data_IF_676403707211
#
_entry.id   IF_676403707211
#
_cell.length_a   1.000
_cell.length_b   1.000
_cell.length_c   1.000
_cell.angle_alpha   90.00
_cell.angle_beta   90.00
_cell.angle_gamma   90.00
#
_symmetry.space_group_name_H-M   'P 1'
#
loop_
_entity.id
_entity.type
_entity.pdbx_description
1 polymer ?
#
# COMPACT_ATOMS: atom_id res chain seq x y z
N UNK A 1 -25.26 82.19 20.77
CA UNK A 1 -24.65 81.00 20.08
C UNK A 1 -25.33 79.79 19.35
N UNK A 2 -25.02 79.42 18.81
CA UNK A 2 -26.13 79.63 17.34
C UNK A 2 -26.90 77.87 17.03
N UNK A 3 -27.75 77.80 17.58
CA UNK A 3 -28.94 76.41 16.94
C UNK A 3 -27.89 75.56 15.64
N UNK A 4 -27.67 76.56 14.72
CA UNK A 4 -27.09 75.94 13.96
C UNK A 4 -25.60 75.04 13.48
N UNK A 5 -24.95 75.55 14.67
CA UNK A 5 -23.79 74.81 15.12
C UNK A 5 -23.55 73.34 15.48
N UNK A 6 -25.02 73.04 16.58
CA UNK A 6 -25.12 71.68 16.86
C UNK A 6 -25.85 70.86 15.56
N UNK A 7 -26.43 71.49 14.86
CA UNK A 7 -27.10 70.56 13.56
C UNK A 7 -25.90 70.20 13.01
N UNK A 8 -24.89 70.59 12.36
CA UNK A 8 -23.59 70.63 11.39
C UNK A 8 -23.13 69.52 12.23
N UNK A 9 -22.61 69.62 13.65
CA UNK A 9 -21.87 68.36 14.42
C UNK A 9 -22.83 67.43 14.44
N UNK A 10 -23.71 67.17 14.68
CA UNK A 10 -24.71 66.18 14.35
C UNK A 10 -24.81 65.30 13.09
N UNK A 11 -24.94 66.32 11.81
CA UNK A 11 -24.60 65.88 10.68
C UNK A 11 -22.98 65.40 10.53
N UNK A 12 -22.29 65.91 11.02
CA UNK A 12 -21.07 65.35 11.03
C UNK A 12 -20.77 64.22 11.50
N UNK A 13 -21.14 64.15 12.69
CA UNK A 13 -21.12 62.44 13.28
C UNK A 13 -21.90 61.51 12.43
N UNK A 14 -22.76 61.75 12.16
CA UNK A 14 -23.89 61.21 11.21
C UNK A 14 -23.21 60.29 10.02
N UNK A 15 -22.48 61.25 9.12
CA UNK A 15 -21.73 60.66 7.85
C UNK A 15 -20.34 60.37 8.48
N UNK A 16 -19.75 60.18 9.64
CA UNK A 16 -18.46 59.66 10.03
C UNK A 16 -19.06 58.44 10.42
N UNK A 17 -20.15 58.34 11.17
CA UNK A 17 -21.07 56.78 11.52
C UNK A 17 -21.16 55.80 10.69
N UNK A 18 -21.62 56.38 9.15
CA UNK A 18 -22.10 55.86 7.83
C UNK A 18 -20.76 55.54 7.38
N UNK A 19 -19.63 56.43 7.16
CA UNK A 19 -18.74 56.14 6.87
C UNK A 19 -17.43 54.75 7.44
N UNK A 20 -17.80 54.79 8.78
CA UNK A 20 -17.54 53.56 9.68
C UNK A 20 -17.61 52.37 9.67
N UNK A 21 -19.49 52.15 9.24
CA UNK A 21 -20.05 51.33 8.94
C UNK A 21 -19.84 50.92 7.63
N UNK A 22 -19.88 51.54 6.08
CA UNK A 22 -19.15 51.16 5.58
C UNK A 22 -18.31 50.42 4.97
N UNK A 23 -17.21 50.69 5.49
CA UNK A 23 -15.63 50.23 5.79
C UNK A 23 -15.90 48.79 6.00
N UNK A 24 -16.66 48.79 7.60
CA UNK A 24 -16.54 47.39 7.98
C UNK A 24 -17.39 46.39 7.62
N UNK A 25 -18.71 46.90 6.56
CA UNK A 25 -19.01 46.09 5.47
C UNK A 25 -18.06 45.53 4.14
N UNK A 26 -17.20 46.54 4.09
CA UNK A 26 -16.62 46.27 3.03
C UNK A 26 -15.24 45.17 3.19
N UNK A 27 -14.49 45.51 4.57
CA UNK A 27 -14.42 44.50 5.45
C UNK A 27 -14.55 42.97 5.70
N UNK A 28 -15.83 42.87 5.53
CA UNK A 28 -16.80 41.62 6.06
C UNK A 28 -17.04 41.48 4.66
N UNK A 29 -17.19 42.26 3.38
CA UNK A 29 -17.26 40.99 2.31
C UNK A 29 -16.14 40.73 1.87
N UNK A 30 -14.78 41.04 2.13
CA UNK A 30 -13.48 40.93 1.27
C UNK A 30 -12.98 39.56 2.00
N UNK A 31 -13.52 39.71 3.19
CA UNK A 31 -13.38 38.38 4.44
C UNK A 31 -13.82 37.55 3.53
N UNK A 32 -15.29 37.58 3.90
CA UNK A 32 -15.88 36.32 2.80
C UNK A 32 -15.69 35.64 1.59
N UNK A 33 -15.14 36.73 0.58
CA UNK A 33 -14.74 36.21 -0.92
C UNK A 33 -13.49 35.78 -0.46
N UNK A 34 -12.56 36.01 0.37
CA UNK A 34 -11.25 35.21 0.74
C UNK A 34 -11.63 33.81 1.20
N UNK A 35 -12.28 33.87 2.00
CA UNK A 35 -12.65 32.17 2.70
C UNK A 35 -13.54 31.50 1.13
N UNK A 36 -14.37 32.08 0.92
CA UNK A 36 -14.97 31.39 -0.54
C UNK A 36 -14.08 31.15 -1.66
N UNK A 37 -13.14 31.96 -1.73
CA UNK A 37 -11.54 31.23 -2.82
C UNK A 37 -10.79 29.91 -1.83
N UNK A 38 -10.82 30.08 -0.52
CA UNK A 38 -10.37 29.30 0.02
C UNK A 38 -10.67 28.12 -0.19
N UNK A 39 -12.24 27.76 0.47
CA UNK A 39 -13.04 26.61 0.46
C UNK A 39 -13.72 26.60 -1.18
N UNK A 40 -13.21 27.02 -1.95
CA UNK A 40 -13.85 27.13 -3.54
C UNK A 40 -13.48 26.19 -4.46
N UNK A 41 -13.88 26.09 -5.20
CA UNK A 41 -13.25 24.41 -6.43
C UNK A 41 -11.84 24.66 -6.93
N UNK A 42 -11.02 26.45 -6.60
CA UNK A 42 -9.46 26.07 -6.68
C UNK A 42 -8.81 25.89 -5.44
N UNK A 43 -9.43 26.22 -4.75
CA UNK A 43 -8.59 25.70 -3.06
C UNK A 43 -8.48 24.24 -3.03
N UNK A 44 -9.50 23.26 -3.16
CA UNK A 44 -9.95 22.38 -3.13
C UNK A 44 -8.68 21.65 -4.16
N UNK A 45 -8.07 22.15 -5.64
CA UNK A 45 -8.04 21.75 -6.60
C UNK A 45 -6.39 22.17 -5.94
N UNK A 46 -6.21 23.21 -5.39
CA UNK A 46 -5.23 23.36 -4.39
C UNK A 46 -4.45 22.58 -3.39
N UNK A 47 -5.55 22.16 -2.73
CA UNK A 47 -5.37 20.92 -1.38
C UNK A 47 -5.19 19.99 -2.22
N UNK A 48 -5.68 19.62 -3.67
CA UNK A 48 -5.15 18.13 -4.16
C UNK A 48 -4.30 18.09 -4.56
N UNK A 49 -3.55 18.86 -4.95
CA UNK A 49 -1.76 19.01 -5.37
C UNK A 49 -0.99 19.44 -4.42
N UNK A 50 -1.34 19.99 -3.19
CA UNK A 50 -0.75 20.11 -1.77
C UNK A 50 -0.75 18.81 -0.75
N UNK A 51 -2.00 17.62 -1.37
CA UNK A 51 -2.10 16.61 -0.59
C UNK A 51 -0.95 15.59 -0.43
N UNK A 52 -0.09 15.87 0.73
CA UNK A 52 0.36 14.48 0.88
C UNK A 52 -0.42 13.15 0.25
N UNK A 53 0.50 12.31 -0.41
CA UNK A 53 0.09 11.14 -0.92
C UNK A 53 -0.27 10.14 -0.11
N UNK A 54 -1.30 10.17 -0.17
CA UNK A 54 -2.14 8.67 0.92
C UNK A 54 -1.99 7.53 0.45
N UNK A 55 -1.26 6.88 1.61
CA UNK A 55 -1.27 5.39 1.06
C UNK A 55 -2.38 4.09 1.65
N UNK A 56 -3.01 3.77 0.48
CA UNK A 56 -3.83 2.45 1.10
C UNK A 56 -3.56 1.07 1.05
N UNK A 57 -4.20 0.22 1.87
CA UNK A 57 -3.49 -1.07 1.99
C UNK A 57 -4.84 -1.88 1.49
N UNK A 58 -4.93 -2.92 0.65
CA UNK A 58 -5.82 -3.79 0.06
C UNK A 58 -5.73 -5.08 -0.06
N UNK A 59 -6.98 -5.95 0.57
CA UNK A 59 -6.86 -7.14 0.49
C UNK A 59 -7.94 -7.80 -0.87
N UNK A 60 -7.32 -8.69 -1.17
CA UNK A 60 -8.05 -9.03 -2.29
C UNK A 60 -8.15 -10.96 -1.87
N UNK A 61 -9.74 -11.69 -1.97
CA UNK A 61 -9.70 -13.10 -1.87
C UNK A 61 -9.69 -13.30 -3.43
N UNK A 62 -8.89 -14.33 -3.79
CA UNK A 62 -9.33 -14.64 -5.00
C UNK A 62 -9.86 -15.97 -5.22
N UNK A 63 -10.31 -16.49 -4.26
CA UNK A 63 -11.44 -17.57 -4.34
C UNK A 63 -13.21 -16.91 -3.99
N UNK A 64 -13.10 -15.84 -2.99
CA UNK A 64 -14.42 -15.56 -2.78
C UNK A 64 -15.01 -13.72 -3.57
N UNK A 65 -13.45 -13.32 -4.50
CA UNK A 65 -13.70 -12.01 -4.97
C UNK A 65 -13.81 -10.77 -3.89
N UNK A 66 -13.98 -11.16 -2.85
CA UNK A 66 -14.28 -10.25 -1.66
C UNK A 66 -12.61 -9.74 -1.91
N UNK A 67 -13.10 -8.12 -1.25
CA UNK A 67 -11.49 -7.11 -1.07
C UNK A 67 -11.97 -6.18 0.05
N UNK A 68 -11.06 -6.17 1.29
CA UNK A 68 -11.25 -4.70 2.28
C UNK A 68 -10.22 -4.26 1.96
N UNK A 69 -9.95 -2.76 2.54
CA UNK A 69 -9.53 -1.84 2.33
C UNK A 69 -9.36 -1.57 3.80
N UNK A 70 -8.06 -1.79 4.38
CA UNK A 70 -7.72 -1.56 5.79
C UNK A 70 -8.26 0.02 6.25
N UNK A 71 -8.63 -0.26 7.50
CA UNK A 71 -9.10 1.70 7.52
C UNK A 71 -8.76 2.33 8.39
N UNK A 72 -7.57 1.77 8.42
CA UNK A 72 -6.38 2.28 9.38
C UNK A 72 -4.60 2.35 8.71
N UNK A 73 -4.09 3.22 8.14
CA UNK A 73 -3.01 2.76 7.52
C UNK A 73 -1.95 3.05 8.28
N UNK A 74 -1.07 1.90 8.92
CA UNK A 74 -0.12 2.31 9.90
C UNK A 74 1.07 3.54 9.15
N UNK A 75 2.19 3.98 10.09
CA UNK A 75 2.74 4.75 9.81
C UNK A 75 4.04 4.68 10.99
N UNK A 76 5.25 4.64 10.67
CA UNK A 76 5.99 3.96 8.92
C UNK A 76 4.95 2.79 8.56
N UNK A 77 5.29 2.87 6.78
CA UNK A 77 4.55 1.74 6.43
C UNK A 77 5.19 0.48 6.74
N UNK A 78 3.76 -0.96 6.45
CA UNK A 78 4.93 -1.99 6.79
C UNK A 78 6.05 -2.37 5.94
N UNK A 79 7.27 -2.87 6.54
CA UNK A 79 8.76 -2.85 5.87
C UNK A 79 8.61 -4.37 5.21
N UNK A 80 9.13 -4.23 4.05
CA UNK A 80 8.88 -5.26 2.90
C UNK A 80 10.28 -5.88 2.89
N UNK A 81 10.37 -7.34 3.48
CA UNK A 81 11.23 -7.66 3.78
C UNK A 81 11.84 -9.35 2.47
N UNK A 82 12.51 -8.93 1.14
CA UNK A 82 12.97 -9.73 0.25
C UNK A 82 14.28 -10.53 0.68
N UNK A 83 14.42 -11.66 0.74
CA UNK A 83 15.24 -12.46 1.54
C UNK A 83 15.95 -13.09 0.53
N UNK A 84 17.26 -13.06 0.34
CA UNK A 84 17.81 -14.40 -0.45
C UNK A 84 18.58 -15.07 0.15
N UNK A 85 18.62 -16.37 -0.63
CA UNK A 85 19.08 -17.75 0.09
C UNK A 85 20.66 -18.04 -0.42
N UNK A 86 21.42 -16.74 -0.15
CA UNK A 86 22.88 -16.54 -0.10
C UNK A 86 23.40 -17.60 0.91
N UNK A 87 24.32 -18.87 0.16
CA UNK A 87 25.44 -19.82 0.50
C UNK A 87 27.06 -19.38 0.62
N UNK A 88 27.85 -19.36 2.06
CA UNK A 88 28.81 -18.43 2.03
C UNK A 88 29.94 -20.43 2.45
N UNK A 89 30.56 -20.36 1.01
CA UNK A 89 31.20 -21.90 1.28
C UNK A 89 32.69 -21.08 1.43
N UNK A 90 33.36 -21.60 3.05
CA UNK A 90 34.19 -21.27 3.44
C UNK A 90 35.60 -22.20 2.92
N UNK A 91 36.52 -21.56 2.35
CA UNK A 91 37.74 -22.05 1.16
C UNK A 91 38.92 -21.93 1.70
N UNK A 92 39.74 -23.18 1.62
CA UNK A 92 41.45 -22.80 2.36
C UNK A 92 41.48 -20.91 1.79
N UNK A 93 41.57 -20.78 1.15
CA UNK A 93 42.56 -19.46 0.54
C UNK A 93 41.38 -17.86 0.34
N UNK A 94 40.48 -18.13 1.03
CA UNK A 94 38.72 -17.51 1.66
C UNK A 94 37.51 -17.65 1.42
N UNK A 95 36.51 -16.93 1.97
CA UNK A 95 35.62 -17.51 1.85
C UNK A 95 34.64 -16.83 0.32
N UNK A 96 34.16 -17.61 -0.40
CA UNK A 96 33.00 -17.48 -1.52
C UNK A 96 31.65 -17.05 -1.29
N UNK A 97 30.96 -16.53 -1.56
CA UNK A 97 29.51 -16.47 -1.80
C UNK A 97 28.86 -16.66 -2.70
N UNK A 98 28.09 -17.59 -2.46
CA UNK A 98 27.21 -18.48 -3.73
C UNK A 98 25.83 -17.85 -3.67
N UNK A 99 25.58 -17.38 -4.81
CA UNK A 99 24.07 -16.43 -4.78
C UNK A 99 23.06 -17.61 -5.09
N UNK A 100 22.30 -17.45 -4.29
CA UNK A 100 21.50 -18.25 -4.01
C UNK A 100 20.21 -17.68 -4.71
N UNK A 101 19.08 -18.39 -5.09
CA UNK A 101 17.59 -18.05 -4.97
C UNK A 101 16.88 -16.86 -4.38
N UNK A 102 16.22 -15.90 -4.94
CA UNK A 102 15.25 -14.93 -3.81
C UNK A 102 14.55 -15.92 -3.49
N UNK A 103 13.99 -15.62 -2.01
CA UNK A 103 13.21 -16.39 -1.59
C UNK A 103 11.75 -15.91 -1.23
N UNK A 104 10.76 -16.05 -0.44
CA UNK A 104 9.69 -15.61 -0.13
C UNK A 104 9.45 -14.19 0.44
N UNK A 105 8.71 -13.10 -0.34
CA UNK A 105 8.50 -11.68 0.56
C UNK A 105 7.94 -12.14 1.40
N UNK A 106 8.13 -11.09 2.54
CA UNK A 106 7.22 -11.52 3.97
C UNK A 106 7.20 -9.74 4.26
N UNK A 107 6.13 -9.64 4.61
CA UNK A 107 5.49 -8.63 5.85
C UNK A 107 4.65 -8.96 6.99
N UNK A 108 4.98 -7.64 7.88
CA UNK A 108 3.98 -7.57 8.67
C UNK A 108 3.63 -6.85 9.51
N UNK A 109 2.02 -6.55 9.51
CA UNK A 109 1.35 -5.66 9.80
C UNK A 109 1.01 -5.59 11.56
N UNK A 110 1.88 -5.05 12.07
CA UNK A 110 2.01 -5.13 13.26
C UNK A 110 1.25 -4.14 14.19
N UNK A 111 0.44 -4.27 15.03
CA UNK A 111 -0.32 -3.38 15.92
C UNK A 111 -1.21 -2.82 15.42
N UNK A 112 -1.70 -2.97 14.17
CA UNK A 112 -2.50 -2.50 13.48
C UNK A 112 -4.05 -2.21 14.49
N UNK A 113 -4.26 -0.80 14.49
CA UNK A 113 -5.75 -0.38 14.78
C UNK A 113 -7.08 -0.71 13.60
N UNK A 114 -7.98 -1.62 14.15
CA UNK A 114 -8.86 -2.14 13.19
C UNK A 114 -10.40 -1.49 14.19
N UNK A 115 -10.62 0.15 13.92
CA UNK A 115 -12.08 0.64 14.74
C UNK A 115 -13.23 -0.19 14.21
N UNK A 116 -13.88 -0.13 15.26
CA UNK A 116 -15.09 -1.38 15.58
C UNK A 116 -16.50 -0.38 15.36
N UNK A 117 -17.18 -0.33 14.62
CA UNK A 117 -18.01 0.80 14.73
C UNK A 117 -17.75 2.41 14.99
N UNK A 118 -16.29 3.04 14.43
CA UNK A 118 -16.07 4.09 14.96
C UNK A 118 -15.71 5.00 13.98
N UNK A 119 -15.94 6.50 14.32
CA UNK A 119 -15.48 7.14 13.06
C UNK A 119 -14.27 8.52 13.77
N UNK A 120 -12.94 7.68 13.04
CA UNK A 120 -11.79 8.73 13.97
C UNK A 120 -11.65 9.51 12.67
N UNK A 121 -11.44 10.39 12.79
CA UNK A 121 -10.80 11.01 11.49
C UNK A 121 -9.62 10.78 10.99
N UNK A 122 -9.04 9.75 11.46
CA UNK A 122 -8.07 9.31 10.60
C UNK A 122 -8.17 7.73 9.74
N UNK A 123 -9.35 7.69 10.45
CA UNK A 123 -9.78 6.55 9.23
C UNK A 123 -10.07 6.75 7.34
N UNK A 124 -9.88 6.03 7.15
CA UNK A 124 -10.10 6.37 5.46
C UNK A 124 -11.36 5.72 5.31
N UNK A 125 -11.84 6.65 4.02
CA UNK A 125 -13.21 7.18 3.76
C UNK A 125 -13.73 5.81 3.25
N UNK A 126 -13.02 5.34 2.69
CA UNK A 126 -13.08 3.55 1.90
C UNK A 126 -12.93 2.76 2.78
N UNK A 127 -12.63 2.67 4.37
CA UNK A 127 -11.98 1.86 4.93
C UNK A 127 -12.83 1.22 5.43
N UNK A 128 -12.90 -0.34 5.27
CA UNK A 128 -13.77 -1.23 5.84
C UNK A 128 -13.59 -1.74 7.49
N UNK A 129 -15.08 -1.74 7.62
CA UNK A 129 -15.23 -1.49 9.21
C UNK A 129 -14.29 -2.96 9.75
N UNK A 130 -13.48 -2.70 11.22
CA UNK A 130 -12.48 -3.74 11.97
C UNK A 130 -13.08 -4.93 12.43
N UNK A 131 -14.64 -4.86 12.39
CA UNK A 131 -14.67 -6.51 12.37
C UNK A 131 -15.15 -7.19 11.73
N UNK A 132 -15.10 -6.61 10.48
CA UNK A 132 -15.30 -7.27 9.11
C UNK A 132 -13.79 -7.57 8.63
N UNK A 133 -12.54 -6.71 8.83
CA UNK A 133 -11.55 -6.88 8.40
C UNK A 133 -11.08 -8.24 9.35
N UNK A 134 -11.40 -8.05 10.69
CA UNK A 134 -10.57 -9.69 11.09
C UNK A 134 -11.97 -10.74 10.71
N UNK A 135 -12.59 -10.90 10.60
CA UNK A 135 -13.26 -11.72 10.10
C UNK A 135 -13.09 -12.42 8.73
N UNK A 136 -12.86 -11.31 7.63
CA UNK A 136 -12.04 -11.26 6.56
C UNK A 136 -10.54 -12.47 6.42
N UNK A 137 -9.32 -12.25 7.66
CA UNK A 137 -8.22 -12.50 7.54
C UNK A 137 -8.57 -14.11 8.26
N UNK A 138 -9.60 -14.15 9.28
CA UNK A 138 -9.85 -15.39 9.80
C UNK A 138 -10.80 -16.42 8.84
N UNK A 139 -11.39 -15.62 7.94
CA UNK A 139 -11.88 -17.01 6.96
C UNK A 139 -11.03 -16.96 5.87
N UNK A 140 -9.98 -16.50 5.36
CA UNK A 140 -9.11 -16.50 4.11
C UNK A 140 -7.75 -17.62 4.88
N UNK A 141 -8.24 -17.79 6.41
CA UNK A 141 -7.04 -18.67 6.93
C UNK A 141 -7.88 -20.11 7.32
N UNK A 142 -9.44 -20.26 7.80
CA UNK A 142 -10.23 -21.32 7.47
C UNK A 142 -10.28 -21.89 6.03
N UNK A 143 -10.78 -21.12 5.15
CA UNK A 143 -10.63 -21.89 3.86
C UNK A 143 -9.55 -22.28 3.02
N UNK A 144 -8.53 -21.29 3.89
CA UNK A 144 -6.58 -22.07 2.63
C UNK A 144 -6.67 -21.48 2.14
N UNK A 145 -7.66 -20.16 1.59
CA UNK A 145 -7.21 -19.22 0.32
C UNK A 145 -6.22 -18.53 0.21
N UNK A 146 -5.59 -18.80 -0.77
CA UNK A 146 -4.77 -17.22 -1.36
C UNK A 146 -5.23 -16.21 -1.34
N UNK A 147 -4.97 -14.84 -0.97
CA UNK A 147 -5.43 -13.41 -0.96
C UNK A 147 -4.01 -12.65 -1.79
N UNK A 148 -4.45 -11.21 -2.20
CA UNK A 148 -3.52 -10.84 -2.73
C UNK A 148 -3.91 -9.26 -2.12
N UNK A 149 -2.34 -9.13 -1.69
CA UNK A 149 -1.87 -7.39 -0.99
C UNK A 149 -1.61 -6.57 -2.21
N UNK A 150 -2.20 -5.89 -2.44
CA UNK A 150 -1.64 -4.18 -2.71
C UNK A 150 -1.92 -3.28 -2.25
N UNK A 151 -0.14 -2.55 -2.19
CA UNK A 151 -0.15 -1.19 -1.16
C UNK A 151 0.15 -0.23 -2.28
N UNK A 152 -1.06 0.63 -2.33
CA UNK A 152 -1.43 1.44 -3.27
C UNK A 152 -1.37 3.44 -2.77
N UNK A 153 -0.44 4.15 -3.44
CA UNK A 153 -0.32 5.18 -3.41
C UNK A 153 -1.19 6.26 -4.15
N UNK A 154 -1.72 7.19 -3.40
CA UNK A 154 -3.06 8.55 -3.97
C UNK A 154 -2.20 8.41 -5.73
N UNK A 155 -1.17 8.52 -6.52
CA UNK A 155 -0.71 9.30 -7.33
C UNK A 155 -0.74 7.99 -8.34
N UNK A 156 -1.38 6.16 -8.03
CA UNK A 156 -1.57 5.68 -8.84
C UNK A 156 -0.45 4.59 -8.52
N UNK A 157 0.73 5.17 -8.04
CA UNK A 157 2.38 4.20 -7.74
C UNK A 157 1.62 3.31 -6.91
N UNK A 158 1.85 1.90 -7.40
CA UNK A 158 2.01 0.35 -6.59
C UNK A 158 3.51 0.26 -5.39
N UNK A 159 3.15 0.61 -4.63
CA UNK A 159 4.49 -0.15 -3.71
C UNK A 159 4.61 -1.55 -3.76
N UNK A 160 3.70 -2.11 -3.57
CA UNK A 160 3.66 -3.96 -3.20
C UNK A 160 2.56 -4.19 -3.89
N UNK A 161 2.55 -5.07 -4.77
CA UNK A 161 1.21 -6.23 -5.33
C UNK A 161 1.97 -7.80 -5.86
N UNK A 162 1.41 -8.57 -3.93
CA UNK A 162 1.96 -10.21 -4.57
C UNK A 162 0.53 -11.12 -3.56
N UNK A 163 0.49 -11.72 -4.69
CA UNK A 163 -0.12 -13.07 -3.79
C UNK A 163 0.34 -13.54 -2.83
N UNK A 164 -0.30 -13.59 -1.61
CA UNK A 164 0.15 -13.59 -0.27
C UNK A 164 -0.77 -14.32 0.80
N UNK A 165 -0.50 -15.68 2.15
CA UNK A 165 -0.97 -15.89 2.42
C UNK A 165 -0.56 -15.69 3.90
N UNK A 166 -1.71 -15.40 4.80
CA UNK A 166 -1.26 -14.92 6.29
C UNK A 166 -1.46 -16.02 7.32
N UNK A 167 -0.07 -16.36 7.86
CA UNK A 167 0.37 -17.38 8.68
C UNK A 167 -0.07 -17.09 10.01
N UNK A 168 0.26 -15.94 10.08
CA UNK A 168 0.07 -15.53 11.96
C UNK A 168 -1.00 -14.27 11.74
N UNK A 169 -2.06 -14.21 12.66
CA UNK A 169 -3.10 -13.87 13.49
C UNK A 169 -3.28 -13.52 14.47
N UNK A 170 -2.85 -12.50 15.48
CA UNK A 170 -2.85 -12.61 16.73
C UNK A 170 -3.90 -11.21 16.59
N UNK A 171 -4.71 -11.13 17.86
CA UNK A 171 -5.51 -9.87 18.30
C UNK A 171 -5.60 -9.89 19.35
N UNK A 172 -6.26 -8.18 19.98
CA UNK A 172 -6.59 -8.22 21.25
C UNK A 172 -7.50 -6.87 21.38
N UNK A 173 -9.19 -6.98 22.31
CA UNK A 173 -9.95 -6.02 22.26
C UNK A 173 -9.07 -4.39 22.99
N UNK A 174 -9.22 -3.25 22.47
CA UNK A 174 -8.76 -2.54 23.61
C UNK A 174 -10.32 -1.83 24.43
N UNK A 175 -10.19 -1.36 25.50
CA UNK A 175 -11.44 -0.76 26.30
C UNK A 175 -12.01 -0.31 25.78
N UNK A 176 -12.25 0.49 24.67
CA UNK A 176 -12.60 1.43 23.63
C UNK A 176 -13.57 0.74 23.13
N UNK A 177 -13.53 -0.96 22.64
CA UNK A 177 -14.16 -1.38 21.80
C UNK A 177 -13.62 -1.78 20.35
N UNK A 178 -12.13 -1.35 20.46
CA UNK A 178 -11.42 -1.46 19.30
C UNK A 178 -10.46 -2.42 19.05
N UNK A 179 -10.33 -3.25 18.25
CA UNK A 179 -9.54 -4.55 17.95
C UNK A 179 -7.96 -3.84 17.28
N UNK A 180 -6.85 -4.48 18.36
CA UNK A 180 -5.34 -4.25 17.76
C UNK A 180 -4.93 -5.72 17.36
N UNK A 181 -4.62 -5.91 16.51
CA UNK A 181 -4.19 -7.29 15.07
C UNK A 181 -2.60 -6.88 14.93
N UNK A 182 -2.00 -8.15 15.02
CA UNK A 182 -1.04 -8.29 14.54
C UNK A 182 -0.96 -9.39 13.20
N UNK A 183 -0.39 -9.06 11.63
CA UNK A 183 -0.32 -9.78 10.96
C UNK A 183 0.69 -10.34 10.11
N UNK A 184 0.99 -11.79 10.01
CA UNK A 184 2.40 -12.20 9.50
C UNK A 184 1.48 -12.87 8.20
N UNK A 185 2.04 -12.36 7.23
CA UNK A 185 2.11 -12.25 5.81
C UNK A 185 3.24 -12.61 5.17
N UNK A 186 3.13 -13.66 4.25
CA UNK A 186 4.01 -14.09 3.61
C UNK A 186 3.61 -14.32 2.22
N UNK A 187 4.31 -13.99 0.89
CA UNK A 187 3.81 -14.09 -0.46
C UNK A 187 3.57 -16.08 -1.10
N UNK A 188 2.94 -16.12 -1.26
CA UNK A 188 2.95 -17.13 -2.18
C UNK A 188 3.01 -17.57 -3.50
N UNK A 189 3.54 -18.62 -3.98
CA UNK A 189 4.12 -18.58 -5.35
C UNK A 189 2.82 -19.95 -6.09
N UNK A 190 2.45 -19.74 -6.84
CA UNK A 190 1.58 -20.41 -7.72
C UNK A 190 2.72 -21.62 -8.31
N UNK A 191 2.25 -23.05 -8.34
CA UNK A 191 3.15 -23.86 -8.65
C UNK A 191 2.59 -24.31 -10.13
N UNK A 192 1.61 -23.45 -10.71
CA UNK A 192 1.12 -23.78 -11.97
C UNK A 192 2.07 -23.06 -13.14
N UNK A 193 2.97 -23.64 -13.22
CA UNK A 193 3.41 -23.05 -14.91
C UNK A 193 2.20 -23.74 -15.82
N UNK A 194 1.69 -22.85 -16.00
CA UNK A 194 1.52 -23.14 -17.92
C UNK A 194 2.51 -22.72 -18.63
N UNK A 195 2.66 -24.12 -19.37
CA UNK A 195 4.33 -24.62 -20.07
C UNK A 195 4.69 -23.65 -20.62
N UNK A 196 5.83 -22.49 -20.39
CA UNK A 196 6.47 -22.00 -21.34
C UNK A 196 7.40 -22.50 -21.34
N UNK A 197 7.72 -22.38 -23.27
CA UNK A 197 8.32 -23.49 -23.93
C UNK A 197 9.99 -23.07 -23.40
N UNK A 198 10.56 -23.79 -22.82
CA UNK A 198 12.34 -23.98 -22.74
C UNK A 198 12.27 -23.77 -24.54
N UNK A 199 12.98 -22.51 -24.03
CA UNK A 199 14.07 -22.04 -25.53
C UNK A 199 15.37 -23.40 -25.36
N UNK A 200 15.47 -23.68 -26.10
CA UNK A 200 16.42 -24.31 -26.51
C UNK A 200 17.72 -23.93 -27.26
N UNK A 201 18.55 -22.83 -26.29
CA UNK A 201 19.68 -22.40 -27.02
C UNK A 201 20.32 -22.30 -25.32
N UNK A 202 20.74 -23.46 -24.54
CA UNK A 202 22.17 -23.68 -23.86
C UNK A 202 22.28 -24.88 -23.93
N UNK A 203 23.71 -24.63 -25.15
CA UNK A 203 24.26 -25.77 -26.15
C UNK A 203 24.75 -26.22 -24.78
N UNK A 204 24.47 -27.97 -25.31
CA UNK A 204 25.14 -28.98 -24.31
C UNK A 204 26.55 -29.35 -24.42
N UNK A 205 27.59 -28.87 -24.09
CA UNK A 205 28.99 -29.65 -24.11
C UNK A 205 29.10 -31.06 -23.71
N UNK A 206 28.39 -32.02 -24.52
CA UNK A 206 28.42 -33.46 -24.59
C UNK A 206 29.68 -33.61 -24.59
N UNK A 207 30.82 -33.96 -23.63
CA UNK A 207 32.39 -34.58 -23.73
C UNK A 207 32.41 -35.67 -24.81
N UNK A 208 32.71 -35.71 -26.11
CA UNK A 208 32.81 -37.19 -26.85
C UNK A 208 33.76 -38.01 -26.30
N UNK A 209 33.26 -39.05 -25.27
CA UNK A 209 34.01 -40.02 -25.28
C UNK A 209 34.36 -40.87 -26.33
N UNK A 210 35.92 -40.67 -26.65
CA UNK A 210 36.42 -41.29 -27.78
C UNK A 210 36.23 -42.52 -27.10
N UNK A 211 35.62 -43.65 -27.75
CA UNK A 211 35.81 -45.25 -27.73
C UNK A 211 36.25 -45.60 -28.90
N UNK A 212 37.57 -46.08 -29.10
CA UNK A 212 37.81 -46.66 -30.42
C UNK A 212 37.42 -48.27 -30.16
N UNK A 213 36.37 -48.37 -31.21
CA UNK A 213 35.96 -49.91 -31.30
C UNK A 213 36.39 -50.29 -32.85
N UNK A 214 37.51 -51.23 -32.28
CA UNK A 214 37.92 -52.42 -33.25
C UNK A 214 37.00 -52.76 -34.11
N UNK A 215 37.61 -53.08 -35.17
CA UNK A 215 36.39 -53.71 -36.08
C UNK A 215 37.21 -54.45 -36.76
N UNK A 216 36.72 -56.07 -36.77
CA UNK A 216 37.13 -57.41 -37.93
C UNK A 216 36.26 -58.24 -37.02
N UNK A 217 35.48 -58.50 -37.74
CA UNK A 217 34.63 -59.20 -39.21
C UNK A 217 34.50 -60.46 -38.60
N UNK A 218 33.54 -60.78 -39.21
CA UNK A 218 33.26 -62.55 -39.10
C UNK A 218 33.06 -62.84 -40.96
N UNK A 219 33.58 -64.05 -41.03
CA UNK A 219 33.26 -64.64 -42.61
C UNK A 219 33.24 -66.08 -42.47
N UNK A 220 32.06 -66.93 -42.09
CA UNK A 220 32.24 -68.05 -42.17
C UNK A 220 32.48 -69.04 -43.18
N UNK A 221 32.48 -70.38 -43.57
CA UNK A 221 32.90 -71.13 -44.41
C UNK A 221 33.20 -73.02 -43.83
N UNK A 222 32.15 -73.43 -44.13
CA UNK A 222 31.91 -75.10 -44.07
C UNK A 222 33.04 -76.10 -44.62
N UNK A 223 33.48 -76.65 -43.25
CA UNK A 223 32.65 -78.35 -43.57
C UNK A 223 33.35 -79.10 -42.45
#
# INVERSE_FOLDING_TARGET
MRFQDSAKKVMQQRIQYKQAELQKMAITRATRYADKLSHGLVGKVLDYLDKKPTTDIVFHSELTDEYITLPVVPNPLPTINEPQKNETFNGLRGDIKLIGPLGLRTLSLDNILLPVGKDYSFIRGNGTDGLQCLQFFQAQRQTKAVMRICIIQSDGNEILNMPCVVNDLSYTWDKVGDIKATIGIEEYVYTNTSTQTQSDTGGENKEASKDTKSTASSTGGKK
#
